data_IF_574666926242
#
_entry.id   IF_574666926242
#
_cell.length_a   1.000
_cell.length_b   1.000
_cell.length_c   1.000
_cell.angle_alpha   90.00
_cell.angle_beta   90.00
_cell.angle_gamma   90.00
#
_symmetry.space_group_name_H-M   'P 1'
#
loop_
_entity.id
_entity.type
_entity.pdbx_description
1 polymer ?
#
# COMPACT_ATOMS: atom_id res chain seq x y z
N UNK A 1 19.69 -21.04 18.04
CA UNK A 1 19.72 -19.63 17.03
C UNK A 1 20.16 -19.13 18.10
N UNK A 2 21.45 -17.67 18.19
CA UNK A 2 21.50 -16.81 18.66
C UNK A 2 20.65 -15.37 19.03
N UNK A 3 20.52 -15.20 20.09
CA UNK A 3 19.50 -13.80 20.55
C UNK A 3 19.65 -13.10 19.63
N UNK A 4 20.90 -12.60 18.60
CA UNK A 4 21.52 -11.67 17.97
C UNK A 4 20.72 -11.72 16.78
N UNK A 5 20.90 -13.06 16.01
CA UNK A 5 20.01 -13.60 14.78
C UNK A 5 18.94 -13.08 14.99
N UNK A 6 17.56 -12.99 15.59
CA UNK A 6 16.19 -12.34 15.49
C UNK A 6 15.84 -10.81 15.21
N UNK A 7 17.32 -10.02 15.69
CA UNK A 7 17.13 -8.68 15.53
C UNK A 7 17.89 -8.17 14.45
N UNK A 8 18.47 -8.94 14.36
CA UNK A 8 19.14 -9.20 12.68
C UNK A 8 18.33 -9.20 11.69
N UNK A 9 17.55 -10.31 11.48
CA UNK A 9 16.67 -10.51 10.66
C UNK A 9 15.21 -9.94 10.84
N UNK A 10 15.42 -8.84 11.98
CA UNK A 10 13.79 -7.65 11.51
C UNK A 10 14.71 -6.53 10.79
N UNK A 11 15.61 -6.36 11.72
CA UNK A 11 16.61 -5.06 10.63
C UNK A 11 17.20 -5.25 9.39
N UNK A 12 16.92 -6.36 8.72
CA UNK A 12 16.91 -6.72 7.60
C UNK A 12 15.61 -6.96 6.58
N UNK A 13 14.45 -7.08 7.33
CA UNK A 13 13.50 -7.71 6.27
C UNK A 13 12.95 -5.78 7.37
N UNK A 14 12.93 -4.88 7.88
CA UNK A 14 12.48 -4.04 7.97
C UNK A 14 12.85 -2.90 6.53
N UNK A 15 14.25 -3.40 6.48
CA UNK A 15 14.94 -2.33 5.51
C UNK A 15 13.96 -2.74 4.15
N UNK A 16 14.12 -3.91 4.21
CA UNK A 16 13.30 -4.47 3.14
C UNK A 16 11.86 -3.93 2.60
N UNK A 17 11.22 -3.87 3.72
CA UNK A 17 9.85 -2.95 4.00
C UNK A 17 9.78 -1.47 3.52
N UNK A 18 10.62 -0.92 4.10
CA UNK A 18 10.87 0.60 3.82
C UNK A 18 11.33 0.41 2.30
N UNK A 19 12.09 -0.36 1.73
CA UNK A 19 12.70 0.02 0.18
C UNK A 19 11.55 -0.41 -0.46
N UNK A 20 10.53 -1.43 -0.62
CA UNK A 20 9.49 -1.62 -0.83
C UNK A 20 8.45 -1.21 -1.01
N UNK A 21 7.85 -0.10 0.20
CA UNK A 21 7.35 1.05 0.50
C UNK A 21 7.75 2.37 -0.36
N UNK A 22 8.88 2.61 -0.75
CA UNK A 22 9.41 3.69 -1.13
C UNK A 22 9.69 3.70 -2.83
N UNK A 23 9.89 2.41 -3.08
CA UNK A 23 9.70 1.73 -4.70
C UNK A 23 8.08 1.98 -5.30
N UNK A 24 7.60 1.69 -4.16
CA UNK A 24 5.96 1.60 -4.92
C UNK A 24 5.40 3.67 -4.81
N UNK A 25 6.04 3.88 -3.83
CA UNK A 25 5.93 5.60 -4.37
C UNK A 25 5.74 6.03 -5.15
N UNK A 26 7.45 5.48 -6.13
CA UNK A 26 8.43 6.03 -7.29
C UNK A 26 7.25 6.26 -8.51
N UNK A 27 6.23 6.19 -8.89
CA UNK A 27 5.65 5.73 -10.03
C UNK A 27 4.42 7.21 -10.05
N UNK A 28 4.05 7.53 -8.86
CA UNK A 28 2.93 8.20 -8.50
C UNK A 28 4.01 9.93 -8.15
N UNK A 29 5.07 9.74 -8.02
CA UNK A 29 6.20 10.79 -7.41
C UNK A 29 6.85 11.47 -8.67
N UNK A 30 6.73 10.22 -9.65
CA UNK A 30 7.46 10.65 -10.85
C UNK A 30 6.14 10.69 -12.61
N UNK A 31 4.74 10.71 -11.97
CA UNK A 31 3.79 10.87 -12.92
C UNK A 31 4.10 11.70 -14.15
N UNK A 32 4.29 13.34 -13.77
CA UNK A 32 4.92 13.74 -14.67
C UNK A 32 5.66 13.81 -15.31
N UNK A 33 6.82 13.45 -15.24
CA UNK A 33 8.53 12.96 -16.30
C UNK A 33 7.62 11.71 -16.96
N UNK A 34 6.87 10.96 -16.57
CA UNK A 34 6.85 9.72 -17.38
C UNK A 34 6.04 10.47 -18.24
N UNK A 35 4.75 10.68 -17.94
CA UNK A 35 3.92 11.13 -18.99
C UNK A 35 3.88 12.07 -19.80
N UNK A 36 4.88 13.23 -19.71
CA UNK A 36 5.72 13.80 -20.91
C UNK A 36 6.38 13.50 -21.62
N UNK A 37 7.29 12.19 -21.47
CA UNK A 37 7.90 11.55 -22.71
C UNK A 37 7.55 10.30 -23.03
N UNK A 38 6.63 9.68 -22.30
CA UNK A 38 6.14 8.53 -23.53
C UNK A 38 4.40 9.15 -23.74
N UNK A 39 4.18 10.33 -23.97
CA UNK A 39 3.07 11.00 -24.50
C UNK A 39 1.81 10.04 -24.06
N UNK A 40 1.71 10.20 -22.41
CA UNK A 40 0.78 8.99 -21.98
C UNK A 40 -0.62 9.53 -21.69
N UNK A 41 -1.99 9.83 -21.92
CA UNK A 41 -2.78 10.42 -21.48
C UNK A 41 -3.11 10.28 -19.98
N UNK A 42 -3.97 11.14 -19.19
CA UNK A 42 -4.09 10.78 -17.66
C UNK A 42 -5.09 9.49 -17.20
N UNK A 43 -5.95 9.42 -18.25
CA UNK A 43 -6.33 7.89 -18.47
C UNK A 43 -5.65 6.45 -18.58
N UNK A 44 -4.68 6.63 -19.02
CA UNK A 44 -3.65 5.85 -19.51
C UNK A 44 -2.91 5.31 -18.09
N UNK A 45 -2.43 6.55 -17.45
CA UNK A 45 -1.45 6.86 -16.25
C UNK A 45 -2.25 6.20 -15.24
N UNK A 46 -3.79 6.42 -15.26
CA UNK A 46 -4.81 5.92 -14.46
C UNK A 46 -4.74 4.57 -14.35
N UNK A 47 -4.84 3.81 -15.54
CA UNK A 47 -4.89 2.27 -15.87
C UNK A 47 -4.21 1.46 -15.61
N UNK A 48 -2.23 2.07 -15.41
CA UNK A 48 -1.56 1.63 -15.38
C UNK A 48 -1.39 1.23 -13.75
N UNK A 49 -1.88 3.00 -13.18
CA UNK A 49 -2.30 2.35 -11.54
C UNK A 49 -2.90 1.44 -11.04
N UNK A 50 -4.37 1.18 -11.60
CA UNK A 50 -5.33 1.08 -11.17
C UNK A 50 -5.14 -0.79 -11.36
N UNK A 51 -4.29 -1.06 -12.62
CA UNK A 51 -3.94 -2.52 -12.91
C UNK A 51 -2.58 -2.75 -11.52
N UNK A 52 -1.82 -1.84 -11.37
CA UNK A 52 -1.00 -2.27 -9.85
C UNK A 52 -2.41 -2.94 -9.28
N UNK A 53 -3.36 -1.82 -8.33
CA UNK A 53 -3.94 -2.68 -7.50
C UNK A 53 -4.91 -3.42 -7.98
N UNK A 54 -5.04 -3.53 -8.68
CA UNK A 54 -6.03 -4.84 -8.98
C UNK A 54 -4.96 -6.32 -9.65
N UNK A 55 -3.67 -6.10 -9.31
CA UNK A 55 -2.70 -7.15 -9.85
C UNK A 55 -2.58 -7.88 -8.27
N UNK A 56 -2.16 -6.78 -7.55
CA UNK A 56 -2.22 -6.66 -5.63
C UNK A 56 -3.23 -7.25 -5.06
N UNK A 57 -4.71 -7.21 -5.74
CA UNK A 57 -5.81 -7.91 -5.22
C UNK A 57 -5.36 -9.10 -5.69
N UNK A 58 -5.75 -9.82 -6.99
CA UNK A 58 -5.96 -10.91 -7.03
C UNK A 58 -4.41 -11.69 -6.72
N UNK A 59 -3.28 -11.30 -6.76
CA UNK A 59 -1.97 -12.39 -6.20
C UNK A 59 -2.01 -11.98 -5.08
N UNK A 60 -2.34 -11.28 -3.67
CA UNK A 60 -2.35 -11.72 -2.28
C UNK A 60 -2.77 -12.89 -1.40
N UNK A 61 -4.19 -13.05 -2.63
CA UNK A 61 -4.01 -14.47 -1.89
C UNK A 61 -3.51 -15.65 -1.99
N UNK A 62 -3.02 -15.81 -3.26
CA UNK A 62 -2.22 -16.38 -3.96
C UNK A 62 -0.42 -16.49 -3.12
N UNK A 63 -0.22 -15.51 -2.97
CA UNK A 63 0.82 -15.13 -2.30
C UNK A 63 0.72 -15.74 -0.72
N UNK A 64 -0.47 -15.74 -0.11
CA UNK A 64 -0.64 -16.27 1.46
C UNK A 64 -0.63 -17.72 1.20
N UNK A 65 -1.09 -18.34 -0.19
CA UNK A 65 -1.60 -19.28 -0.18
C UNK A 65 -0.21 -20.27 -0.43
N UNK A 66 0.88 -19.54 -1.45
CA UNK A 66 2.16 -20.07 -1.64
C UNK A 66 3.42 -19.93 0.11
N UNK A 67 3.12 -18.64 0.23
CA UNK A 67 3.23 -19.07 2.06
C UNK A 67 3.51 -20.30 2.84
N UNK A 68 1.80 -20.67 2.80
CA UNK A 68 2.13 -21.62 3.66
C UNK A 68 2.39 -23.10 2.91
N UNK A 69 2.61 -23.35 1.79
CA UNK A 69 3.41 -24.33 1.39
C UNK A 69 5.00 -24.33 0.92
N UNK A 70 5.73 -22.94 0.55
CA UNK A 70 6.67 -23.15 0.18
C UNK A 70 7.79 -22.42 1.12
N UNK A 71 9.20 -22.59 0.86
CA UNK A 71 10.40 -21.83 1.89
C UNK A 71 9.86 -20.73 1.85
N UNK A 72 9.72 -19.79 2.84
CA UNK A 72 9.35 -19.06 3.01
C UNK A 72 10.40 -17.31 2.89
N UNK A 73 11.99 -18.02 2.99
CA UNK A 73 13.01 -17.26 3.13
C UNK A 73 13.43 -17.19 1.02
N UNK A 74 12.65 -17.99 0.78
CA UNK A 74 13.02 -18.00 -1.16
C UNK A 74 12.07 -17.33 -1.55
N UNK A 75 10.97 -17.36 -1.17
CA UNK A 75 9.54 -16.46 -1.36
C UNK A 75 9.97 -15.13 -1.63
N UNK A 76 10.36 -14.84 0.12
CA UNK A 76 11.25 -13.46 0.03
C UNK A 76 12.02 -12.88 -1.02
N UNK A 77 13.17 -13.62 -0.66
CA UNK A 77 14.20 -13.30 -1.71
C UNK A 77 13.99 -13.55 -3.15
N UNK A 78 12.94 -14.24 -3.48
CA UNK A 78 12.68 -14.39 -5.12
C UNK A 78 11.91 -13.01 -5.29
N UNK A 79 10.82 -13.09 -4.36
CA UNK A 79 9.88 -11.42 -4.85
C UNK A 79 10.98 -10.28 -5.28
N UNK A 80 12.00 -10.48 -4.18
CA UNK A 80 12.51 -9.24 -3.78
C UNK A 80 13.39 -8.94 -5.05
N UNK A 81 14.28 -9.99 -5.58
CA UNK A 81 15.04 -10.10 -6.50
C UNK A 81 14.10 -9.55 -7.86
N UNK A 82 13.10 -10.65 -8.17
CA UNK A 82 11.60 -10.84 -9.02
C UNK A 82 11.24 -8.61 -9.63
N UNK A 83 10.92 -8.22 -8.24
CA UNK A 83 10.57 -6.62 -8.64
C UNK A 83 11.24 -6.19 -8.46
N UNK A 84 12.83 -5.88 -7.75
CA UNK A 84 13.50 -4.93 -7.88
C UNK A 84 13.81 -5.63 -10.05
N UNK A 85 14.13 -6.30 -10.17
CA UNK A 85 14.24 -6.28 -11.76
C UNK A 85 13.68 -5.92 -12.61
N UNK A 86 12.34 -5.91 -12.73
CA UNK A 86 11.32 -5.16 -12.79
C UNK A 86 10.94 -3.77 -12.83
N UNK A 87 11.35 -3.86 -11.85
CA UNK A 87 11.44 -1.77 -11.23
C UNK A 87 13.09 -1.21 -12.20
N UNK A 88 13.68 -1.77 -11.91
CA UNK A 88 14.81 -1.78 -12.81
C UNK A 88 14.81 -1.10 -14.64
N UNK A 89 13.68 -2.74 -14.76
CA UNK A 89 13.27 -2.77 -16.36
C UNK A 89 12.27 -1.63 -16.55
N UNK A 90 11.78 -1.11 -15.92
CA UNK A 90 10.76 0.80 -15.80
C UNK A 90 11.55 1.73 -17.01
N UNK A 91 13.22 1.86 -16.34
CA UNK A 91 14.08 2.74 -16.63
C UNK A 91 14.86 2.48 -17.89
N UNK A 92 13.93 1.25 -19.01
CA UNK A 92 13.56 0.86 -20.33
C UNK A 92 12.37 1.27 -21.14
N UNK A 93 11.40 1.57 -21.12
CA UNK A 93 10.02 1.20 -21.00
C UNK A 93 10.01 1.83 -22.18
N UNK A 94 9.30 1.89 -23.48
CA UNK A 94 9.36 2.79 -24.36
C UNK A 94 8.47 2.10 -25.51
N UNK A 95 8.52 2.76 -27.01
CA UNK A 95 7.67 1.19 -27.63
C UNK A 95 8.52 0.23 -28.20
N UNK A 96 8.13 -0.68 -28.33
CA UNK A 96 8.90 -1.99 -28.48
C UNK A 96 8.64 -2.28 -29.62
N UNK A 97 9.43 -2.30 -30.51
CA UNK A 97 9.54 -3.40 -31.94
C UNK A 97 9.72 -4.79 -31.70
N UNK A 98 8.96 -5.55 -32.10
CA UNK A 98 9.35 -6.84 -31.99
C UNK A 98 8.59 -7.68 -33.29
N UNK A 99 9.45 -8.09 -34.20
CA UNK A 99 8.60 -9.09 -35.10
C UNK A 99 7.79 -8.45 -36.00
N UNK A 100 8.17 -7.27 -36.08
CA UNK A 100 7.21 -5.89 -37.05
C UNK A 100 5.91 -5.68 -36.48
N UNK A 101 5.82 -5.97 -34.80
CA UNK A 101 4.66 -5.38 -34.09
C UNK A 101 5.46 -4.06 -32.98
N UNK A 102 4.41 -3.42 -32.88
CA UNK A 102 4.79 -2.12 -32.41
C UNK A 102 3.80 -2.22 -30.83
N UNK A 103 4.62 -2.74 -29.87
CA UNK A 103 3.86 -2.62 -28.73
C UNK A 103 4.18 -1.43 -28.24
N UNK A 104 3.22 -0.78 -27.62
CA UNK A 104 3.26 1.24 -27.53
C UNK A 104 3.86 0.85 -25.51
N UNK A 105 4.36 2.24 -25.75
CA UNK A 105 5.00 2.20 -24.12
C UNK A 105 3.70 2.01 -23.16
N UNK A 106 2.76 2.67 -23.41
CA UNK A 106 1.65 2.22 -22.58
C UNK A 106 1.39 0.81 -21.78
N UNK A 107 1.42 -0.02 -22.53
CA UNK A 107 1.72 -1.55 -22.60
C UNK A 107 2.76 -1.91 -21.74
N UNK A 108 3.92 -1.27 -22.34
CA UNK A 108 5.48 -1.69 -21.45
C UNK A 108 5.03 -1.47 -20.42
N UNK A 109 5.07 -0.13 -19.73
CA UNK A 109 5.03 0.63 -18.27
C UNK A 109 3.90 0.04 -17.73
N UNK A 110 2.85 -0.60 -18.41
CA UNK A 110 1.87 -1.31 -17.66
C UNK A 110 2.27 -2.79 -17.45
N UNK A 111 3.13 -3.45 -18.15
CA UNK A 111 3.42 -4.95 -17.79
C UNK A 111 4.28 -4.35 -16.31
N UNK A 112 5.48 -3.83 -17.09
CA UNK A 112 6.56 -3.67 -15.71
C UNK A 112 6.54 -3.43 -14.31
N UNK A 113 5.57 -2.10 -14.65
CA UNK A 113 4.94 -1.38 -13.23
C UNK A 113 3.78 -2.13 -12.44
N UNK A 114 2.98 -2.57 -13.22
CA UNK A 114 2.00 -2.86 -12.55
C UNK A 114 1.39 -4.27 -12.21
N UNK A 115 1.92 -4.95 -13.65
CA UNK A 115 1.55 -6.81 -13.87
C UNK A 115 2.72 -7.34 -12.90
N UNK A 116 4.32 -6.80 -13.65
CA UNK A 116 5.46 -7.89 -13.41
C UNK A 116 5.65 -7.16 -11.69
N UNK A 117 6.30 -5.74 -11.65
CA UNK A 117 6.15 -5.38 -10.36
C UNK A 117 5.13 -5.84 -8.80
N UNK A 118 4.11 -5.48 -9.58
CA UNK A 118 2.78 -5.39 -8.51
C UNK A 118 2.65 -7.31 -7.99
N UNK A 119 2.66 -7.99 -9.35
CA UNK A 119 3.02 -9.18 -9.22
C UNK A 119 4.29 -10.06 -8.16
N UNK A 120 5.05 -9.64 -8.15
CA UNK A 120 6.61 -9.82 -7.30
C UNK A 120 6.38 -9.11 -6.19
N UNK A 121 5.85 -8.45 -5.42
CA UNK A 121 5.40 -7.31 -4.04
C UNK A 121 4.87 -8.27 -3.22
N UNK A 122 3.82 -8.99 -3.95
CA UNK A 122 2.53 -9.62 -3.30
C UNK A 122 2.88 -10.25 -2.36
N UNK A 123 4.50 -11.08 -2.44
CA UNK A 123 5.17 -12.89 -1.84
C UNK A 123 5.31 -12.17 -0.83
N UNK A 124 5.86 -10.77 -0.53
CA UNK A 124 6.55 -10.22 0.50
C UNK A 124 6.24 -10.41 1.37
N UNK A 125 4.81 -9.54 1.59
CA UNK A 125 4.65 -9.17 3.31
C UNK A 125 4.16 -10.55 4.02
N UNK A 126 3.26 -11.49 3.47
CA UNK A 126 3.12 -12.43 3.91
C UNK A 126 3.98 -13.48 4.59
N UNK A 127 5.09 -13.29 3.46
CA UNK A 127 6.32 -14.41 3.87
C UNK A 127 6.83 -13.71 4.99
N UNK A 128 7.05 -12.15 5.29
CA UNK A 128 7.93 -11.79 5.83
C UNK A 128 7.29 -11.71 7.15
N UNK A 129 6.20 -11.76 7.06
CA UNK A 129 4.91 -11.62 8.92
C UNK A 129 5.45 -13.25 9.03
N UNK A 130 5.33 -14.09 8.32
CA UNK A 130 5.18 -15.33 9.43
C UNK A 130 6.97 -15.92 9.56
N UNK A 131 7.84 -15.44 8.83
CA UNK A 131 9.08 -15.36 8.97
C UNK A 131 9.48 -14.97 10.34
N UNK A 132 8.98 -13.41 10.55
CA UNK A 132 9.04 -12.80 11.84
C UNK A 132 8.66 -13.37 13.10
N UNK A 133 7.33 -13.84 13.38
CA UNK A 133 6.87 -14.60 14.13
C UNK A 133 7.42 -15.68 14.51
N UNK A 134 8.06 -16.74 13.61
CA UNK A 134 8.87 -17.83 13.86
C UNK A 134 9.46 -17.54 15.09
N UNK A 135 10.55 -16.43 14.71
CA UNK A 135 11.63 -16.11 15.26
C UNK A 135 11.71 -15.06 16.34
N UNK A 136 10.24 -14.29 16.59
CA UNK A 136 10.38 -13.90 17.16
C UNK A 136 8.89 -13.94 18.78
N UNK A 137 9.09 -15.35 18.88
CA UNK A 137 7.73 -16.30 19.41
C UNK A 137 7.38 -15.06 20.67
N UNK A 138 8.53 -14.38 21.67
CA UNK A 138 8.06 -13.69 22.91
C UNK A 138 7.89 -12.39 22.74
N UNK A 139 8.74 -11.93 21.26
CA UNK A 139 8.74 -10.14 21.29
C UNK A 139 7.84 -10.05 19.91
N UNK A 140 6.98 -10.97 19.45
CA UNK A 140 6.38 -10.65 18.09
C UNK A 140 5.66 -9.30 18.20
N UNK A 141 4.96 -8.89 18.73
CA UNK A 141 4.48 -7.74 18.36
C UNK A 141 5.61 -6.70 18.33
N UNK A 142 6.54 -6.52 19.31
CA UNK A 142 7.53 -5.63 19.03
C UNK A 142 7.88 -5.73 17.66
N UNK A 143 8.69 -6.97 17.18
CA UNK A 143 9.18 -7.15 15.78
C UNK A 143 8.38 -6.63 14.47
N UNK A 144 7.26 -6.96 15.15
CA UNK A 144 6.16 -6.69 13.54
C UNK A 144 5.54 -4.99 13.41
N UNK A 145 5.54 -4.58 14.57
CA UNK A 145 5.25 -2.97 15.13
C UNK A 145 7.29 -2.23 14.48
N UNK A 146 8.20 -2.48 14.47
CA UNK A 146 9.26 -2.30 13.76
C UNK A 146 8.96 -2.36 12.43
N UNK A 147 8.60 -3.55 11.96
CA UNK A 147 8.32 -3.85 10.47
C UNK A 147 7.85 -3.20 9.76
N UNK A 148 6.71 -2.81 10.61
CA UNK A 148 5.09 -1.74 10.21
C UNK A 148 5.84 -0.13 10.21
N UNK A 149 6.85 0.10 11.36
CA UNK A 149 7.35 1.22 11.17
C UNK A 149 8.07 1.67 9.53
N UNK A 150 8.41 0.75 9.52
CA UNK A 150 9.39 0.90 8.79
C UNK A 150 8.81 1.57 6.86
N UNK A 151 7.47 0.55 6.90
CA UNK A 151 6.54 1.19 5.77
C UNK A 151 6.08 2.67 5.87
N UNK A 152 6.04 3.17 7.01
CA UNK A 152 5.64 4.75 7.10
C UNK A 152 7.40 5.23 6.39
N UNK A 153 7.96 4.95 7.28
CA UNK A 153 9.74 5.78 7.10
C UNK A 153 9.74 5.48 5.74
N UNK A 154 10.00 4.48 5.08
CA UNK A 154 9.69 4.18 3.32
C UNK A 154 9.08 5.64 2.76
N UNK A 155 7.66 5.52 3.21
CA UNK A 155 6.73 6.37 2.43
C UNK A 155 7.11 7.69 2.81
N UNK A 156 7.40 8.34 4.05
CA UNK A 156 7.77 9.90 4.06
C UNK A 156 8.99 9.77 3.68
N UNK A 157 9.75 9.25 3.55
CA UNK A 157 11.25 9.58 3.10
C UNK A 157 11.16 9.22 1.15
N UNK A 158 10.36 8.57 0.30
CA UNK A 158 10.21 8.52 -0.85
C UNK A 158 10.49 9.60 -1.40
N UNK A 159 9.65 10.63 -1.31
CA UNK A 159 9.80 12.22 -1.96
C UNK A 159 10.93 12.98 -1.35
N UNK A 160 11.64 13.17 -0.91
CA UNK A 160 13.02 13.49 -0.51
C UNK A 160 14.11 12.67 -1.28
N UNK A 161 13.80 11.25 -1.41
CA UNK A 161 14.75 10.50 -1.92
C UNK A 161 14.77 10.57 -3.32
N UNK A 162 13.72 10.74 -4.03
CA UNK A 162 13.24 10.81 -5.49
C UNK A 162 13.82 12.34 -5.92
N UNK A 163 13.69 13.07 -4.97
CA UNK A 163 13.84 14.93 -5.04
C UNK A 163 15.38 15.23 -5.13
N UNK A 164 16.02 14.63 -4.46
CA UNK A 164 17.38 14.25 -4.37
C UNK A 164 18.36 13.88 -5.34
N UNK A 165 17.77 12.44 -5.86
CA UNK A 165 17.92 11.94 -7.18
C UNK A 165 18.46 12.63 -8.13
N UNK A 166 16.87 13.60 -8.29
CA UNK A 166 16.62 14.10 -9.58
C UNK A 166 17.20 15.32 -9.62
N UNK A 167 17.37 16.08 -8.11
CA UNK A 167 18.17 17.43 -8.44
C UNK A 167 19.94 17.12 -8.62
N UNK A 168 20.65 15.71 -8.26
CA UNK A 168 21.81 15.23 -8.66
C UNK A 168 21.90 14.89 -10.15
N UNK A 169 21.04 14.29 -10.92
CA UNK A 169 20.55 14.37 -12.20
C UNK A 169 20.52 15.27 -13.34
N UNK A 170 19.84 16.49 -12.26
CA UNK A 170 19.70 17.59 -13.25
C UNK A 170 20.81 18.22 -13.79
N UNK A 171 20.44 18.04 -15.38
CA UNK A 171 21.77 18.71 -16.01
C UNK A 171 23.06 17.87 -16.65
N UNK A 172 23.01 16.42 -16.03
CA UNK A 172 23.78 15.34 -16.34
C UNK A 172 23.62 15.24 -17.67
N UNK A 173 25.24 15.50 -18.72
CA UNK A 173 25.34 15.00 -19.93
C UNK A 173 25.15 13.85 -20.16
N UNK A 174 25.21 12.78 -19.19
CA UNK A 174 25.21 11.74 -19.15
C UNK A 174 23.94 11.18 -19.59
N UNK A 175 22.89 11.42 -18.51
CA UNK A 175 21.33 11.30 -18.56
C UNK A 175 21.00 11.83 -19.96
N UNK A 176 21.65 13.07 -20.77
CA UNK A 176 20.80 13.77 -21.82
C UNK A 176 21.45 12.96 -22.79
N UNK A 177 22.42 11.88 -23.02
CA UNK A 177 23.32 11.38 -24.30
C UNK A 177 22.49 9.95 -24.52
N UNK A 178 21.75 9.11 -22.81
CA UNK A 178 21.71 7.74 -22.97
C UNK A 178 19.84 7.78 -22.94
N UNK A 179 19.23 8.66 -22.74
CA UNK A 179 17.52 8.96 -22.30
C UNK A 179 16.92 10.31 -22.34
N UNK A 180 18.10 10.84 -22.97
CA UNK A 180 17.37 12.34 -23.44
C UNK A 180 16.94 13.41 -22.40
N UNK A 181 16.40 14.52 -22.79
CA UNK A 181 16.67 15.69 -22.16
C UNK A 181 15.23 15.33 -21.46
N UNK A 182 13.98 14.64 -21.92
CA UNK A 182 12.71 14.11 -21.09
C UNK A 182 13.08 13.15 -20.33
N UNK A 183 14.57 11.80 -20.32
CA UNK A 183 14.19 10.88 -19.39
C UNK A 183 15.06 10.85 -18.15
N UNK A 184 15.17 11.88 -17.68
CA UNK A 184 15.70 12.40 -16.24
C UNK A 184 14.94 11.35 -14.80
N UNK A 185 13.89 11.10 -15.45
CA UNK A 185 13.29 10.01 -14.07
C UNK A 185 13.46 8.64 -14.38
N UNK A 186 14.02 7.74 -15.46
CA UNK A 186 14.63 6.32 -16.00
C UNK A 186 15.92 6.11 -14.84
N UNK A 187 16.77 6.97 -14.62
CA UNK A 187 17.76 6.40 -13.66
C UNK A 187 17.43 6.15 -12.25
N UNK A 188 16.05 6.98 -11.88
CA UNK A 188 15.58 6.81 -10.76
C UNK A 188 15.33 5.38 -10.42
N UNK A 189 14.74 5.03 -11.18
CA UNK A 189 13.64 3.26 -11.69
C UNK A 189 14.95 2.37 -11.56
N UNK A 190 16.24 2.45 -12.34
CA UNK A 190 17.44 1.75 -12.11
C UNK A 190 17.69 1.24 -11.11
N UNK A 191 18.25 2.84 -10.59
CA UNK A 191 18.96 3.14 -9.32
C UNK A 191 18.18 2.28 -7.90
N UNK A 192 16.93 2.29 -8.14
CA UNK A 192 15.97 1.37 -7.38
C UNK A 192 16.14 0.15 -7.26
N UNK A 193 15.55 -0.42 -8.28
CA UNK A 193 15.77 -1.79 -9.17
C UNK A 193 17.33 -2.18 -8.74
N UNK A 194 18.66 -1.82 -9.15
CA UNK A 194 19.74 -2.00 -8.70
C UNK A 194 19.96 -2.55 -7.38
N UNK A 195 19.78 -1.42 -6.73
CA UNK A 195 19.75 -1.47 -4.91
C UNK A 195 18.86 -2.67 -4.15
N UNK A 196 17.67 -3.01 -5.07
CA UNK A 196 16.70 -4.06 -3.94
C UNK A 196 17.35 -4.84 -4.79
N UNK A 197 17.64 -5.72 -5.83
CA UNK A 197 18.37 -6.49 -6.11
C UNK A 197 19.56 -6.94 -5.65
N UNK A 198 20.34 -6.21 -4.84
CA UNK A 198 21.76 -6.13 -4.65
C UNK A 198 21.37 -6.45 -3.22
N UNK A 199 20.37 -6.07 -2.29
CA UNK A 199 19.63 -6.17 -1.13
C UNK A 199 19.03 -8.00 -1.33
N UNK A 200 18.24 -8.50 -2.95
CA UNK A 200 17.81 -9.06 -2.69
C UNK A 200 18.58 -10.65 -2.93
N UNK A 201 20.17 -9.83 -3.72
CA UNK A 201 20.95 -11.14 -3.35
C UNK A 201 21.69 -11.37 -1.72
N UNK A 202 21.69 -10.45 -0.79
CA UNK A 202 22.45 -10.57 0.75
C UNK A 202 21.29 -11.05 0.78
N UNK A 203 20.07 -11.03 0.83
CA UNK A 203 18.95 -12.08 1.44
C UNK A 203 19.66 -13.64 0.91
N UNK A 204 19.93 -13.92 0.25
CA UNK A 204 20.62 -15.14 -0.20
C UNK A 204 21.11 -16.19 0.94
N UNK A 205 22.15 -15.22 1.28
CA UNK A 205 23.42 -15.50 2.24
C UNK A 205 22.83 -15.45 3.61
N UNK A 206 22.43 -14.10 3.86
CA UNK A 206 22.47 -13.61 5.49
C UNK A 206 20.97 -14.42 5.76
N UNK A 207 19.73 -14.78 5.02
CA UNK A 207 17.94 -15.41 5.46
C UNK A 207 18.45 -16.37 5.70
N UNK A 208 17.94 -16.89 6.97
CA UNK A 208 17.65 -18.03 7.37
C UNK A 208 16.05 -18.49 7.47
N UNK A 209 15.58 -19.88 6.91
CA UNK A 209 14.26 -20.57 7.67
C UNK A 209 14.56 -20.57 8.83
N UNK A 210 13.56 -20.47 9.84
CA UNK A 210 13.50 -21.02 10.70
C UNK A 210 12.85 -22.88 10.95
N UNK A 211 13.25 -23.41 11.53
CA UNK A 211 12.91 -24.60 11.77
C UNK A 211 11.10 -24.28 12.65
N UNK A 212 10.10 -24.49 12.01
CA UNK A 212 8.58 -24.50 12.61
C UNK A 212 8.32 -25.86 13.75
N UNK A 213 7.67 -25.36 14.61
CA UNK A 213 7.37 -26.57 15.17
C UNK A 213 6.55 -27.53 15.04
N UNK A 214 6.17 -27.56 13.84
CA UNK A 214 5.39 -28.41 13.02
C UNK A 214 5.95 -29.10 12.47
N UNK A 215 7.47 -28.91 11.71
CA UNK A 215 8.39 -29.48 11.27
C UNK A 215 9.31 -30.92 12.13
N UNK A 216 9.24 -29.97 13.60
CA UNK A 216 9.50 -31.24 14.78
C UNK A 216 8.71 -32.13 15.28
N UNK A 217 7.59 -31.68 15.17
CA UNK A 217 6.17 -32.87 15.55
C UNK A 217 6.47 -33.32 14.84
N UNK A 218 6.22 -33.62 12.95
CA UNK A 218 6.22 -34.47 12.41
C UNK A 218 7.35 -35.46 12.24
N UNK A 219 8.01 -35.09 13.04
CA UNK A 219 9.96 -35.89 12.47
C UNK A 219 9.78 -36.41 14.11
N UNK A 220 8.86 -36.75 15.04
CA UNK A 220 8.94 -37.06 16.35
C UNK A 220 8.00 -38.11 16.49
N UNK A 221 7.05 -38.12 16.06
CA UNK A 221 5.25 -38.84 15.95
C UNK A 221 5.50 -39.12 14.44
N UNK A 222 5.98 -40.50 14.28
CA UNK A 222 5.95 -41.24 13.09
C UNK A 222 4.43 -41.91 12.98
N UNK A 223 3.83 -41.43 13.67
CA UNK A 223 2.05 -42.34 13.99
C UNK A 223 1.65 -40.77 13.37
N UNK A 224 0.40 -41.68 12.26
CA UNK A 224 -0.88 -40.51 11.66
C UNK A 224 -1.81 -40.23 12.63
N UNK A 225 -0.89 -38.60 12.77
CA UNK A 225 -1.74 -37.38 13.47
C UNK A 225 -2.73 -36.52 12.48
N UNK A 226 -2.76 -37.26 10.95
CA UNK A 226 -2.94 -36.60 9.71
C UNK A 226 -4.63 -36.10 10.38
N UNK A 227 -5.46 -36.74 10.90
CA UNK A 227 -6.73 -36.74 11.53
C UNK A 227 -7.20 -35.61 12.40
N UNK A 228 -6.57 -35.06 12.88
CA UNK A 228 -6.97 -33.84 13.99
C UNK A 228 -6.52 -32.17 13.58
N UNK A 229 -5.93 -32.44 12.27
CA UNK A 229 -5.99 -31.07 12.03
C UNK A 229 -7.39 -30.38 11.72
N UNK A 230 -7.51 -29.14 12.74
CA UNK A 230 -8.86 -28.24 13.20
C UNK A 230 -9.14 -28.12 11.33
N UNK A 231 -9.97 -29.10 11.06
CA UNK A 231 -11.21 -29.42 9.15
C UNK A 231 -10.85 -27.62 9.64
N UNK A 232 -10.27 -27.09 8.46
CA UNK A 232 -10.42 -25.86 7.82
C UNK A 232 -12.13 -25.51 7.05
N UNK A 233 -12.60 -24.95 7.77
CA UNK A 233 -14.46 -24.57 7.64
C UNK A 233 -14.02 -24.39 6.38
N UNK A 234 -15.26 -25.51 5.76
CA UNK A 234 -15.98 -24.98 4.14
C UNK A 234 -15.70 -23.67 3.99
N UNK A 235 -14.98 -23.01 2.92
CA UNK A 235 -15.23 -21.90 2.30
C UNK A 235 -16.34 -21.53 2.22
N UNK A 236 -17.37 -21.93 1.78
CA UNK A 236 -18.75 -21.72 1.70
C UNK A 236 -19.12 -21.16 3.08
N UNK A 237 -18.96 -21.79 4.33
CA UNK A 237 -18.58 -20.90 5.69
C UNK A 237 -18.24 -19.96 5.61
N UNK A 238 -17.39 -19.66 5.52
CA UNK A 238 -16.42 -19.09 5.55
C UNK A 238 -17.00 -17.52 4.95
N UNK A 239 -17.73 -17.63 3.23
CA UNK A 239 -17.86 -16.58 2.87
C UNK A 239 -19.33 -16.51 3.59
N UNK A 240 -20.64 -16.82 3.68
CA UNK A 240 -22.12 -17.25 4.18
C UNK A 240 -21.39 -16.35 5.85
N UNK A 241 -20.32 -16.61 6.72
CA UNK A 241 -20.13 -15.64 7.63
C UNK A 241 -19.57 -13.95 7.44
N UNK A 242 -19.73 -14.04 6.39
CA UNK A 242 -18.77 -12.63 5.87
C UNK A 242 -20.24 -11.81 4.98
N UNK A 243 -20.85 -12.33 3.88
CA UNK A 243 -21.70 -12.07 3.10
C UNK A 243 -22.97 -11.99 3.83
N UNK A 244 -23.51 -12.43 5.02
CA UNK A 244 -24.78 -12.48 5.77
C UNK A 244 -24.76 -11.84 7.64
N UNK A 245 -23.25 -11.15 7.36
CA UNK A 245 -22.85 -10.49 8.48
C UNK A 245 -22.97 -8.81 7.86
N UNK A 246 -23.93 -8.05 8.56
CA UNK A 246 -24.59 -6.67 7.91
C UNK A 246 -23.40 -5.54 8.64
N UNK A 247 -22.61 -6.15 9.96
CA UNK A 247 -21.74 -5.27 10.44
C UNK A 247 -20.02 -5.61 10.11
N UNK A 248 -19.79 -6.82 9.37
CA UNK A 248 -18.77 -7.09 8.50
C UNK A 248 -19.02 -6.57 7.43
N UNK A 249 -20.12 -6.20 6.40
CA UNK A 249 -20.18 -5.19 5.34
C UNK A 249 -19.89 -4.05 5.31
N UNK A 250 -20.46 -3.35 6.42
CA UNK A 250 -20.39 -2.11 6.82
C UNK A 250 -19.20 -1.59 7.07
N UNK A 251 -18.37 -2.28 8.09
CA UNK A 251 -17.19 -1.91 7.85
C UNK A 251 -16.19 -2.60 6.34
N UNK A 252 -16.30 -3.28 5.74
CA UNK A 252 -15.87 -3.45 4.54
C UNK A 252 -16.16 -2.61 3.34
N UNK A 253 -17.30 -1.45 4.08
CA UNK A 253 -17.66 -0.13 2.93
C UNK A 253 -16.91 1.22 3.65
N UNK A 254 -16.66 0.85 4.99
CA UNK A 254 -15.37 2.30 5.52
C UNK A 254 -14.19 1.74 4.81
N UNK A 255 -13.54 0.50 5.11
CA UNK A 255 -12.71 0.07 4.22
C UNK A 255 -12.19 0.15 3.01
N UNK A 256 -13.20 0.43 2.20
CA UNK A 256 -13.21 0.33 0.84
C UNK A 256 -13.13 2.01 0.83
N UNK A 257 -13.72 2.73 1.42
CA UNK A 257 -13.96 4.30 1.29
C UNK A 257 -12.32 4.52 1.51
N UNK A 258 -11.42 4.11 2.72
CA UNK A 258 -10.55 4.57 2.59
C UNK A 258 -8.97 4.17 1.35
N UNK A 259 -9.58 2.78 1.00
CA UNK A 259 -8.67 2.46 0.11
C UNK A 259 -8.82 3.18 -1.16
N UNK A 260 -9.66 3.22 -1.71
CA UNK A 260 -10.19 4.56 -2.59
C UNK A 260 -9.23 5.65 -2.58
N UNK A 261 -9.78 5.99 -1.40
CA UNK A 261 -8.92 7.68 -1.22
C UNK A 261 -7.23 7.28 -1.02
N UNK A 262 -6.60 6.17 -0.78
CA UNK A 262 -5.12 5.70 -0.72
C UNK A 262 -5.06 5.80 -1.78
N UNK A 263 -5.51 5.21 -2.82
CA UNK A 263 -4.76 4.72 -4.16
C UNK A 263 -4.98 5.87 -5.03
N UNK A 264 -6.09 6.61 -5.00
CA UNK A 264 -6.29 8.12 -5.55
C UNK A 264 -4.76 9.16 -5.32
N UNK A 265 -4.86 9.37 -3.59
CA UNK A 265 -3.83 10.10 -3.52
C UNK A 265 -2.20 9.55 -3.49
N UNK A 266 -2.26 8.66 -3.36
CA UNK A 266 -0.77 7.87 -3.66
C UNK A 266 -0.73 8.25 -5.05
N UNK A 267 -1.20 7.67 -6.26
CA UNK A 267 -1.47 7.90 -7.80
C UNK A 267 -1.31 9.54 -8.36
N UNK A 268 -2.18 10.39 -7.35
CA UNK A 268 -2.08 11.58 -8.55
C UNK A 268 -1.88 12.85 -7.60
N UNK A 269 -1.82 12.95 -6.29
CA UNK A 269 -1.34 13.63 -4.96
C UNK A 269 -0.32 14.60 -5.80
N UNK A 270 1.06 14.00 -5.85
CA UNK A 270 2.16 14.84 -6.31
C UNK A 270 2.06 15.50 -7.46
N UNK A 271 1.72 14.64 -8.53
CA UNK A 271 1.09 15.24 -9.71
C UNK A 271 0.22 16.65 -10.01
N UNK A 272 -1.14 16.46 -9.15
CA UNK A 272 -2.21 17.71 -8.33
C UNK A 272 -1.06 19.31 -7.77
N UNK A 273 -0.36 18.77 -7.12
CA UNK A 273 0.14 19.68 -6.35
C UNK A 273 1.34 20.65 -6.98
N UNK A 274 2.08 19.79 -7.96
CA UNK A 274 3.53 19.98 -8.49
C UNK A 274 2.59 21.22 -9.77
N UNK A 275 1.19 20.82 -10.50
CA UNK A 275 1.15 21.14 -11.19
C UNK A 275 0.16 22.77 -10.65
N UNK A 276 -0.73 22.69 -9.76
CA UNK A 276 -1.50 23.54 -9.22
C UNK A 276 -0.48 24.66 -8.81
N UNK A 277 0.56 24.40 -8.19
CA UNK A 277 1.14 25.02 -7.53
C UNK A 277 2.63 25.49 -8.48
N UNK A 278 2.44 25.38 -9.47
CA UNK A 278 4.47 24.98 -10.51
C UNK A 278 4.87 26.73 -10.46
N UNK A 279 4.00 28.03 -10.18
CA UNK A 279 4.63 28.70 -10.05
C UNK A 279 5.60 29.53 -9.04
N UNK A 280 4.57 28.78 -7.80
CA UNK A 280 5.35 28.89 -6.09
C UNK A 280 6.35 27.76 -6.09
N UNK A 281 6.25 26.59 -7.09
CA UNK A 281 7.21 25.63 -6.90
C UNK A 281 8.94 25.77 -7.85
N UNK A 282 8.71 26.32 -8.41
CA UNK A 282 9.91 26.92 -9.28
C UNK A 282 9.51 26.28 -10.71
N UNK A 283 11.21 25.54 -11.33
CA UNK A 283 11.10 24.89 -12.29
C UNK A 283 10.75 23.51 -11.95
N UNK A 284 9.99 22.84 -12.69
CA UNK A 284 9.44 21.59 -13.37
C UNK A 284 9.91 20.43 -12.32
N UNK A 285 11.56 20.28 -12.41
CA UNK A 285 12.15 19.49 -11.58
C UNK A 285 11.79 19.32 -9.88
N UNK A 286 12.08 21.08 -9.58
CA UNK A 286 11.83 21.04 -8.15
C UNK A 286 10.46 20.77 -7.74
N UNK A 287 9.41 21.75 -8.84
CA UNK A 287 8.24 21.15 -8.58
C UNK A 287 7.88 19.72 -8.22
N UNK A 288 8.41 19.16 -8.81
CA UNK A 288 7.76 17.39 -8.58
C UNK A 288 8.31 16.93 -7.29
N UNK A 289 9.51 17.44 -7.11
CA UNK A 289 10.46 17.19 -6.16
C UNK A 289 9.57 18.11 -4.80
N UNK A 290 9.40 18.74 -4.67
CA UNK A 290 8.80 19.22 -3.76
C UNK A 290 7.50 18.89 -3.60
N UNK A 291 6.45 18.72 -4.65
CA UNK A 291 5.25 18.68 -3.78
C UNK A 291 5.22 16.88 -3.60
N UNK A 292 6.17 15.88 -4.48
CA UNK A 292 6.27 14.69 -3.65
C UNK A 292 6.45 14.54 -2.66
N UNK A 293 7.57 15.48 -2.38
CA UNK A 293 7.96 15.46 -0.87
C UNK A 293 7.33 15.56 0.50
N UNK A 294 6.45 17.26 -0.17
CA UNK A 294 5.46 17.39 0.76
C UNK A 294 4.17 16.50 1.23
N UNK A 295 3.49 15.70 -0.05
CA UNK A 295 2.66 15.15 -0.27
C UNK A 295 2.68 14.31 0.25
N UNK A 296 3.71 13.11 0.13
CA UNK A 296 4.57 11.75 0.90
C UNK A 296 4.93 12.44 2.88
N UNK A 297 5.45 13.29 2.82
CA UNK A 297 6.04 13.65 4.30
C UNK A 297 4.74 13.87 5.56
N UNK A 298 4.13 14.91 4.99
CA UNK A 298 3.31 15.86 5.81
C UNK A 298 1.89 14.33 5.82
N UNK A 299 1.40 13.68 5.07
CA UNK A 299 0.68 12.83 5.11
C UNK A 299 0.92 11.58 6.21
N UNK A 300 2.01 10.99 5.53
CA UNK A 300 2.02 10.43 6.30
C UNK A 300 3.09 10.18 7.73
N UNK A 301 3.51 11.05 7.97
CA UNK A 301 3.61 11.73 9.41
C UNK A 301 2.63 11.91 10.18
N UNK A 302 2.03 12.84 10.42
CA UNK A 302 0.90 12.44 11.01
C UNK A 302 -0.32 11.36 10.76
N UNK A 303 -0.06 10.66 9.90
CA UNK A 303 -0.62 8.94 9.95
C UNK A 303 0.03 8.70 11.20
N UNK A 304 0.90 8.27 10.41
CA UNK A 304 2.09 7.30 11.98
C UNK A 304 1.73 7.68 13.36
N UNK A 305 1.54 9.16 13.49
CA UNK A 305 1.46 9.63 14.89
C UNK A 305 -0.04 9.55 15.02
N UNK A 306 -0.87 9.41 14.31
CA UNK A 306 -2.25 9.18 14.67
C UNK A 306 -2.53 7.54 14.69
N UNK A 307 -1.82 6.82 14.28
CA UNK A 307 -1.92 5.66 14.32
C UNK A 307 -1.42 4.81 15.90
N UNK A 308 -0.24 5.90 16.22
CA UNK A 308 0.28 5.48 17.77
C UNK A 308 -1.12 6.09 18.61
N UNK A 309 -1.56 7.22 18.45
CA UNK A 309 -2.16 8.02 19.19
C UNK A 309 -3.55 7.08 19.31
N UNK A 310 -3.91 6.84 18.32
CA UNK A 310 -5.63 6.24 18.09
C UNK A 310 -5.05 5.07 18.69
N UNK A 311 -3.86 3.76 18.31
CA UNK A 311 -4.00 2.61 19.59
C UNK A 311 -4.30 2.53 21.04
N UNK A 312 -3.41 3.78 21.41
CA UNK A 312 -3.22 3.67 23.04
C UNK A 312 -5.33 4.18 23.30
N UNK A 313 -5.60 5.08 22.78
CA UNK A 313 -6.87 5.87 22.69
C UNK A 313 -7.96 4.54 22.77
N UNK A 314 -7.82 3.68 21.99
CA UNK A 314 -9.11 2.65 21.57
C UNK A 314 -8.54 1.40 22.58
N UNK A 315 -7.58 1.40 23.15
CA UNK A 315 -6.98 0.55 24.14
C UNK A 315 -7.30 0.73 25.11
N UNK A 316 -7.28 2.07 25.63
CA UNK A 316 -7.94 2.36 26.82
C UNK A 316 -9.78 2.29 27.23
N UNK A 317 -10.22 2.32 25.95
CA UNK A 317 -11.94 2.75 25.89
C UNK A 317 -12.41 1.23 25.40
N UNK A 318 -11.80 0.74 24.43
CA UNK A 318 -12.60 -0.50 24.11
C UNK A 318 -13.10 -1.34 24.75
N UNK A 319 -12.59 -2.12 26.25
CA UNK A 319 -12.88 -2.62 27.38
C UNK A 319 -14.41 -2.76 28.32
N UNK A 320 -14.48 -0.97 27.77
CA UNK A 320 -15.94 -0.17 28.94
C UNK A 320 -16.75 0.17 27.41
N UNK A 321 -16.48 0.05 26.36
CA UNK A 321 -17.18 0.16 25.66
C UNK A 321 -16.68 0.04 24.17
N UNK A 322 -16.67 -1.78 23.87
CA UNK A 322 -16.77 -2.12 22.77
C UNK A 322 -17.14 -1.81 21.78
N UNK A 323 -17.98 -1.05 21.62
CA UNK A 323 -18.17 -0.35 19.96
C UNK A 323 -17.34 1.04 19.64
N UNK A 324 -16.29 1.08 20.50
CA UNK A 324 -15.41 2.03 20.37
C UNK A 324 -14.78 1.88 19.62
N UNK A 325 -14.39 1.34 18.91
CA UNK A 325 -13.51 0.75 17.23
C UNK A 325 -14.29 1.66 15.81
N UNK A 326 -15.79 1.05 15.90
CA UNK A 326 -16.48 1.97 14.99
C UNK A 326 -16.49 2.93 15.42
N UNK A 327 -17.08 3.86 16.25
CA UNK A 327 -17.07 4.89 16.66
C UNK A 327 -16.19 5.38 16.33
N UNK A 328 -14.72 5.24 16.31
CA UNK A 328 -13.42 6.57 16.12
C UNK A 328 -12.87 6.52 14.50
N UNK A 329 -13.45 4.87 13.86
CA UNK A 329 -13.51 4.91 12.45
C UNK A 329 -14.47 5.64 12.03
N UNK A 330 -15.49 5.49 12.02
CA UNK A 330 -16.84 6.42 11.72
C UNK A 330 -16.87 8.23 11.77
N UNK A 331 -16.44 8.56 12.76
CA UNK A 331 -15.82 9.55 12.92
C UNK A 331 -14.47 9.95 11.87
N UNK A 332 -13.65 9.27 12.56
CA UNK A 332 -12.31 9.36 11.72
C UNK A 332 -12.94 9.99 10.23
N UNK A 333 -13.48 8.54 9.49
CA UNK A 333 -13.72 9.04 8.16
C UNK A 333 -14.71 10.03 7.48
N UNK A 334 -15.77 10.57 8.57
CA UNK A 334 -16.29 11.81 8.52
C UNK A 334 -15.86 13.15 8.65
N UNK A 335 -14.70 13.20 9.65
CA UNK A 335 -14.17 14.30 9.59
C UNK A 335 -12.91 14.62 8.56
N UNK A 336 -12.74 13.10 8.33
CA UNK A 336 -11.24 13.19 7.21
C UNK A 336 -12.08 13.51 5.52
N UNK A 337 -13.42 13.39 5.53
CA UNK A 337 -14.37 13.58 4.29
C UNK A 337 -13.77 15.30 4.14
N UNK A 338 -14.33 16.40 4.86
CA UNK A 338 -14.21 17.86 4.50
C UNK A 338 -12.46 18.15 4.41
N UNK A 339 -11.14 16.84 4.90
CA UNK A 339 -10.37 17.52 4.04
C UNK A 339 -9.23 16.96 2.92
N UNK A 340 -10.31 15.95 2.51
CA UNK A 340 -10.02 15.77 1.14
C UNK A 340 -10.53 16.74 0.01
N UNK A 341 -11.99 17.10 0.85
CA UNK A 341 -12.34 18.37 -0.40
C UNK A 341 -11.52 19.90 -0.14
N UNK A 342 -11.11 19.97 0.84
CA UNK A 342 -10.31 21.40 1.19
C UNK A 342 -8.34 21.15 0.64
N UNK A 343 -8.28 19.70 0.51
CA UNK A 343 -7.06 19.82 -0.41
C UNK A 343 -7.38 20.31 -1.53
N UNK A 344 -8.20 19.39 -2.09
CA UNK A 344 -8.60 19.33 -3.95
C UNK A 344 -8.32 21.07 -4.26
N UNK A 345 -9.31 22.12 -3.24
CA UNK A 345 -9.83 23.30 -3.29
C UNK A 345 -9.01 24.21 -2.48
N UNK A 346 -7.80 23.84 -1.94
CA UNK A 346 -6.68 24.57 -1.32
C UNK A 346 -6.15 25.71 -2.42
N UNK A 347 -6.26 27.03 -1.64
CA UNK A 347 -6.38 28.43 -2.20
C UNK A 347 -4.51 28.75 -2.43
N UNK A 348 -3.46 28.10 -1.22
CA UNK A 348 -2.54 27.85 -1.38
C UNK A 348 -1.40 27.09 -0.78
N UNK A 349 -0.06 26.81 -0.98
CA UNK A 349 0.65 25.39 -0.86
C UNK A 349 1.01 24.86 1.02
N UNK A 350 0.73 26.17 1.68
CA UNK A 350 0.75 25.98 3.68
C UNK A 350 -0.95 25.41 3.32
N UNK A 351 -1.79 26.06 3.05
CA UNK A 351 -3.35 25.06 3.25
C UNK A 351 -3.36 23.77 2.73
N UNK A 352 -2.48 23.78 1.86
CA UNK A 352 -3.02 22.59 1.25
C UNK A 352 -1.90 21.56 2.38
N UNK A 353 -1.00 21.78 2.25
CA UNK A 353 0.17 20.49 3.40
C UNK A 353 -1.01 20.84 4.53
N UNK A 354 -1.13 21.86 5.23
CA UNK A 354 -2.43 21.46 6.33
C UNK A 354 -3.84 20.72 5.83
N UNK A 355 -4.09 20.48 4.95
CA UNK A 355 -5.04 19.34 4.57
C UNK A 355 -4.51 18.01 4.48
N UNK A 356 -3.72 18.50 3.93
CA UNK A 356 -2.92 16.81 4.01
C UNK A 356 -2.54 16.02 5.31
N UNK A 357 -1.83 17.15 6.11
CA UNK A 357 -1.24 16.66 7.41
C UNK A 357 -2.47 16.02 7.47
N UNK A 358 -4.34 17.13 8.09
CA UNK A 358 -5.22 16.47 8.63
C UNK A 358 -5.47 15.63 8.05
N UNK A 359 -5.66 15.02 6.76
CA UNK A 359 -6.28 13.58 6.39
C UNK A 359 -5.46 12.92 6.41
N UNK A 360 -4.04 13.10 6.70
CA UNK A 360 -3.67 12.18 7.17
C UNK A 360 -3.63 11.23 8.75
N UNK A 361 -3.95 12.92 9.47
CA UNK A 361 -4.34 12.38 11.34
C UNK A 361 -5.77 11.14 11.25
N UNK A 362 -6.71 11.14 10.34
CA UNK A 362 -7.80 10.69 10.43
C UNK A 362 -8.01 9.91 9.83
N UNK A 363 -7.31 9.55 8.46
CA UNK A 363 -6.63 8.25 8.12
C UNK A 363 -6.06 7.37 9.26
N UNK A 364 -5.03 7.94 9.77
CA UNK A 364 -4.42 6.54 11.17
C UNK A 364 -5.44 6.38 11.94
N UNK A 365 -5.87 7.18 12.54
CA UNK A 365 -7.37 7.09 13.70
C UNK A 365 -7.95 5.82 12.69
N UNK A 366 -8.35 5.77 12.06
CA UNK A 366 -9.36 4.56 10.90
C UNK A 366 -8.36 3.22 11.17
N UNK A 367 -7.26 3.94 10.56
CA UNK A 367 -5.97 2.46 10.19
C UNK A 367 -5.89 1.66 11.52
N UNK A 368 -5.68 2.03 12.79
CA UNK A 368 -5.01 1.38 13.34
C UNK A 368 -5.91 0.45 13.94
N UNK A 369 -7.61 0.49 13.84
CA UNK A 369 -9.04 -0.19 13.83
C UNK A 369 -9.08 -1.27 13.31
N UNK A 370 -8.97 -1.12 11.60
CA UNK A 370 -9.26 -1.89 10.80
C UNK A 370 -9.61 -3.74 10.67
N UNK A 371 -8.46 -4.28 11.00
CA UNK A 371 -8.82 -6.06 11.29
C UNK A 371 -9.73 -5.50 12.39
N UNK A 372 -9.19 -4.91 13.40
CA UNK A 372 -9.90 -5.16 15.15
C UNK A 372 -11.53 -5.27 14.59
N UNK A 373 -11.59 -4.67 14.45
CA UNK A 373 -13.26 -3.94 14.19
C UNK A 373 -14.23 -5.19 13.35
N UNK A 374 -13.58 -5.75 12.33
CA UNK A 374 -14.11 -7.14 11.61
C UNK A 374 -13.85 -8.00 12.57
N UNK A 375 -12.88 -8.35 13.29
CA UNK A 375 -12.40 -9.10 14.07
C UNK A 375 -13.32 -9.11 15.32
N UNK A 376 -14.02 -8.35 15.79
CA UNK A 376 -15.54 -8.08 16.95
C UNK A 376 -16.69 -8.91 16.72
N UNK A 377 -16.93 -8.79 15.16
CA UNK A 377 -18.02 -9.24 14.70
C UNK A 377 -17.71 -10.52 13.76
N UNK A 378 -16.41 -11.08 13.55
CA UNK A 378 -16.42 -12.36 12.60
C UNK A 378 -15.67 -13.64 13.26
N UNK A 379 -16.25 -14.62 13.83
CA UNK A 379 -15.82 -15.62 14.81
C UNK A 379 -14.29 -16.41 14.28
N UNK A 380 -13.53 -16.36 15.24
CA UNK A 380 -12.23 -16.56 15.17
C UNK A 380 -11.58 -17.89 13.78
N UNK A 381 -12.96 -18.81 13.66
CA UNK A 381 -12.30 -19.93 12.45
C UNK A 381 -12.57 -18.81 11.27
N UNK A 382 -13.29 -18.28 10.67
CA UNK A 382 -13.65 -17.18 9.50
C UNK A 382 -13.05 -15.98 9.71
N UNK A 383 -11.62 -15.47 10.48
CA UNK A 383 -11.75 -14.45 10.23
C UNK A 383 -10.53 -13.87 9.47
N UNK A 384 -9.89 -15.27 9.03
CA UNK A 384 -9.03 -15.18 7.99
C UNK A 384 -9.27 -15.10 6.45
N UNK A 385 -10.66 -15.48 6.38
CA UNK A 385 -11.30 -15.50 5.34
C UNK A 385 -12.20 -14.19 5.51
N UNK A 386 -12.43 -13.73 5.93
CA UNK A 386 -13.10 -12.48 6.45
C UNK A 386 -12.25 -11.31 5.90
N UNK A 387 -10.92 -10.92 6.56
CA UNK A 387 -10.42 -10.30 5.84
C UNK A 387 -9.52 -10.43 4.64
N UNK A 388 -9.10 -11.55 3.96
CA UNK A 388 -9.16 -11.62 2.47
C UNK A 388 -10.28 -11.32 1.72
N UNK A 389 -11.79 -11.56 1.84
CA UNK A 389 -12.67 -10.90 1.22
C UNK A 389 -12.67 -9.49 1.11
N UNK A 390 -12.44 -8.79 2.80
CA UNK A 390 -12.59 -7.46 2.96
C UNK A 390 -11.25 -6.81 1.90
N UNK A 391 -10.44 -7.10 1.91
CA UNK A 391 -8.62 -6.65 1.13
C UNK A 391 -9.27 -6.79 -0.49
N UNK A 392 -9.47 -8.15 -1.12
CA UNK A 392 -9.95 -8.32 -2.14
C UNK A 392 -10.88 -7.41 -2.56
N UNK A 393 -12.83 -7.18 -2.07
CA UNK A 393 -13.12 -6.07 -2.10
C UNK A 393 -12.86 -4.29 -2.58
N UNK A 394 -11.89 -4.13 -1.23
CA UNK A 394 -11.16 -3.13 -1.67
C UNK A 394 -10.73 -2.30 -2.50
N UNK A 395 -9.59 -3.61 -2.88
CA UNK A 395 -8.44 -3.21 -4.03
C UNK A 395 -8.83 -3.14 -4.74
N UNK A 396 -10.16 -4.24 -4.70
CA UNK A 396 -10.52 -4.62 -6.71
C UNK A 396 -11.38 -3.16 -6.52
N UNK A 397 -12.11 -2.63 -6.16
CA UNK A 397 -12.92 -1.32 -6.23
C UNK A 397 -12.17 -0.09 -6.35
N UNK A 398 -10.89 -0.10 -5.05
CA UNK A 398 -9.92 0.82 -5.31
C UNK A 398 -9.00 0.90 -6.76
N UNK A 399 -9.06 -0.08 -7.51
CA UNK A 399 -8.36 0.09 -8.41
C UNK A 399 -9.08 0.88 -9.93
N UNK A 400 -9.99 0.88 -9.47
CA UNK A 400 -10.88 2.00 -10.67
C UNK A 400 -10.74 3.26 -10.60
N UNK A 401 -10.59 3.89 -9.01
CA UNK A 401 -10.53 5.30 -8.59
C UNK A 401 -9.34 5.74 -8.86
N UNK A 402 -8.21 5.44 -9.42
CA UNK A 402 -7.00 6.31 -10.45
C UNK A 402 -7.53 6.50 -11.65
N UNK A 403 -8.31 5.46 -12.12
CA UNK A 403 -8.58 5.10 -13.77
C UNK A 403 -9.65 6.37 -13.46
N UNK A 404 -10.55 6.60 -12.93
CA UNK A 404 -11.61 7.28 -13.17
C UNK A 404 -10.80 9.25 -12.91
N UNK A 405 -9.90 8.99 -11.93
CA UNK A 405 -9.49 10.32 -11.46
C UNK A 405 -8.76 10.88 -12.77
N UNK A 406 -7.97 9.76 -13.69
CA UNK A 406 -7.09 9.98 -15.07
C UNK A 406 -8.02 11.07 -16.18
N UNK A 407 -8.91 9.84 -16.00
CA UNK A 407 -10.33 10.52 -17.27
C UNK A 407 -10.70 11.60 -17.19
N UNK A 408 -10.98 11.74 -15.62
CA UNK A 408 -11.55 13.26 -14.92
C UNK A 408 -10.33 14.56 -15.26
N UNK A 409 -9.50 14.26 -15.35
CA UNK A 409 -8.10 15.05 -15.70
C UNK A 409 -7.87 15.19 -17.14
N UNK A 410 -8.39 14.48 -17.90
CA UNK A 410 -8.25 14.47 -19.38
C UNK A 410 -9.15 15.28 -19.83
N UNK A 411 -9.96 15.17 -19.45
CA UNK A 411 -11.59 16.21 -19.47
C UNK A 411 -11.26 17.48 -19.06
N UNK A 412 -10.51 18.01 -17.76
CA UNK A 412 -10.75 18.47 -17.62
C UNK A 412 -9.73 19.57 -16.45
N UNK A 413 -8.38 19.00 -17.29
CA UNK A 413 -7.44 19.68 -16.58
C UNK A 413 -7.75 19.70 -14.79
N UNK A 414 -6.43 20.42 -14.30
CA UNK A 414 -6.63 20.68 -12.89
C UNK A 414 -7.98 21.05 -12.41
N UNK A 415 -9.03 21.21 -12.80
CA UNK A 415 -10.30 21.21 -12.46
C UNK A 415 -11.05 19.82 -12.14
N UNK A 416 -10.41 18.82 -13.28
CA UNK A 416 -11.00 17.62 -12.91
C UNK A 416 -10.05 17.25 -11.73
N UNK A 417 -8.99 17.06 -11.24
CA UNK A 417 -8.37 17.04 -9.71
C UNK A 417 -9.49 17.03 -8.72
N UNK A 418 -9.30 19.08 -8.81
CA UNK A 418 -10.11 19.55 -7.73
C UNK A 418 -11.75 18.57 -7.11
N UNK A 419 -12.33 18.31 -8.24
CA UNK A 419 -13.68 17.69 -8.62
C UNK A 419 -13.55 16.16 -7.33
N UNK A 420 -12.48 15.81 -8.69
CA UNK A 420 -12.35 14.61 -8.15
C UNK A 420 -11.72 14.11 -6.56
N UNK A 421 -11.04 14.50 -5.97
CA UNK A 421 -10.42 14.95 -4.82
C UNK A 421 -11.96 15.01 -3.88
N UNK A 422 -13.17 15.57 -4.29
CA UNK A 422 -14.25 16.51 -3.76
C UNK A 422 -15.29 15.11 -3.72
N UNK A 423 -15.23 14.47 -4.87
CA UNK A 423 -15.55 13.23 -4.75
C UNK A 423 -15.31 12.47 -4.26
N UNK A 424 -13.88 11.80 -3.70
CA UNK A 424 -13.42 10.64 -3.12
C UNK A 424 -13.72 11.23 -1.29
N UNK A 425 -13.64 13.20 -1.18
CA UNK A 425 -14.12 13.59 0.22
C UNK A 425 -15.92 12.55 0.47
N UNK A 426 -16.90 13.06 -0.74
CA UNK A 426 -17.74 12.41 -0.46
C UNK A 426 -17.65 10.79 -0.20
N UNK A 427 -17.44 9.73 -1.19
CA UNK A 427 -17.46 8.20 -0.54
C UNK A 427 -16.41 8.16 0.98
N UNK A 428 -15.76 9.16 1.38
CA UNK A 428 -14.84 9.01 2.67
C UNK A 428 -16.45 9.48 3.68
N UNK A 429 -16.99 10.55 3.50
CA UNK A 429 -18.39 10.71 4.16
C UNK A 429 -19.14 9.35 4.20
N UNK A 430 -19.70 8.57 3.14
CA UNK A 430 -20.55 7.64 3.12
C UNK A 430 -19.81 6.49 4.05
N UNK A 431 -18.45 6.19 3.70
CA UNK A 431 -17.76 4.93 4.71
C UNK A 431 -18.00 5.34 5.75
N UNK A 432 -17.66 6.60 6.39
CA UNK A 432 -17.91 7.11 7.61
C UNK A 432 -19.37 6.47 8.24
N UNK A 433 -20.79 7.27 7.12
CA UNK A 433 -22.00 6.78 7.87
C UNK A 433 -22.42 5.13 7.98
N UNK A 434 -21.46 4.58 6.61
CA UNK A 434 -21.59 3.33 6.58
C UNK A 434 -21.04 2.85 7.90
N UNK A 435 -20.26 2.81 8.77
CA UNK A 435 -19.32 2.76 9.98
C UNK A 435 -20.33 3.27 11.04
N UNK A 436 -20.75 4.34 11.57
CA UNK A 436 -21.96 4.50 12.00
C UNK A 436 -22.93 3.61 12.41
N UNK A 437 -23.63 3.86 10.77
CA UNK A 437 -24.94 2.82 10.78
C UNK A 437 -24.63 1.56 11.59
N UNK A 438 -23.00 0.84 11.68
CA UNK A 438 -22.92 -0.17 12.28
C UNK A 438 -22.60 -0.36 13.61
N UNK A 439 -22.19 0.60 14.17
CA UNK A 439 -21.92 1.33 15.09
C UNK A 439 -23.83 1.46 16.21
N UNK A 440 -24.60 1.93 15.51
CA UNK A 440 -25.89 2.10 15.93
C UNK A 440 -26.86 0.68 16.24
N UNK A 441 -26.54 0.27 15.01
CA UNK A 441 -27.66 -0.81 14.72
C UNK A 441 -27.37 -1.68 14.54
N UNK A 442 -26.11 -2.65 14.19
CA UNK A 442 -25.76 -3.73 13.83
C UNK A 442 -24.80 -4.76 14.61
N UNK A 443 -23.98 -4.06 15.24
CA UNK A 443 -22.57 -4.60 15.80
C UNK A 443 -23.17 -5.15 17.31
N UNK A 444 -24.52 -4.77 17.56
CA UNK A 444 -25.06 -5.47 19.13
C UNK A 444 -25.22 -6.52 18.48
N UNK A 445 -26.00 -6.87 18.08
CA UNK A 445 -26.43 -7.96 17.27
C UNK A 445 -25.61 -9.04 16.89
N UNK A 446 -24.32 -8.43 15.86
CA UNK A 446 -23.41 -9.62 15.26
C UNK A 446 -22.24 -9.80 15.61
N UNK A 447 -21.94 -8.67 17.18
CA UNK A 447 -20.53 -8.96 17.91
C UNK A 447 -20.26 -10.46 18.42
N UNK A 448 -19.47 -11.10 17.97
CA UNK A 448 -18.77 -12.22 18.82
C UNK A 448 -18.53 -12.12 20.47
N UNK A 449 -18.70 -12.80 21.16
CA UNK A 449 -18.65 -12.71 22.75
C UNK A 449 -17.43 -14.17 22.90
N UNK A 450 -16.50 -13.88 23.01
CA UNK A 450 -15.09 -15.18 23.44
C UNK A 450 -15.52 -15.28 24.64
#
# INVERSE_FOLDING_TARGET
MGKSYKWFLIAMLSFAFFFHQADRALFGLLTIPIQDELNLTGGQMGWINGALFATLAIMTPIAGFCGDRFSRKWLITGSLIFWSITTACMGFVGDFHVLGLVIPAFLSVMFFRSIATGGGESFYAPSAYALIAVHHKETRSVALSIHQAALYIGLMTSGALVGWILHALKGSAWVVKHFGALGFWRPVFIIFGSLGFLLGVAFIFCLREGRDERDKSDERDGRDKRDKRDEKPPLIEGLKAFFCNPSALLASGGFIAIVIANNVYMSWAPKFVAEKFAAELGDKTAAVASAGNGTMLWHHVFAFAAIMAGGFLTDAFVKRFPRFRLLVQGVALFLGAPMLVWFGFAPNLISTWVAVAAYGVFRGFFEVNTHASLFDVVAPKYRSTAVGLMTLLAFFLGALAPVLMGYLYDARGLRGFEVGFAAIGGIYALGGALMLISFFFTFRRDRVTE
#
